data_IF_925449144596
#
_entry.id   IF_925449144596
#
_cell.length_a   1.000
_cell.length_b   1.000
_cell.length_c   1.000
_cell.angle_alpha   90.00
_cell.angle_beta   90.00
_cell.angle_gamma   90.00
#
_symmetry.space_group_name_H-M   'P 1'
#
loop_
_entity.id
_entity.type
_entity.pdbx_description
1 polymer ?
#
# COMPACT_ATOMS: atom_id res chain seq x y z
N UNK A 1 57.61 34.07 17.82
CA UNK A 1 56.99 33.23 18.89
C UNK A 1 55.92 32.73 18.45
N UNK A 2 55.19 31.40 18.78
CA UNK A 2 54.04 30.72 18.21
C UNK A 2 53.56 30.84 16.90
N UNK A 3 54.08 30.04 16.25
CA UNK A 3 54.00 28.13 16.35
C UNK A 3 52.58 27.94 16.02
N UNK A 4 52.09 27.15 14.86
CA UNK A 4 50.83 26.57 14.88
C UNK A 4 49.47 27.21 14.63
N UNK A 5 49.27 27.70 13.59
CA UNK A 5 48.28 26.98 12.98
C UNK A 5 48.21 27.23 11.30
N UNK A 6 47.40 26.23 10.82
CA UNK A 6 46.80 25.78 9.41
C UNK A 6 47.98 25.21 8.95
N UNK A 7 48.18 23.86 8.98
CA UNK A 7 48.74 22.76 8.32
C UNK A 7 47.90 21.82 8.36
N UNK A 8 46.68 21.72 7.65
CA UNK A 8 45.55 20.77 7.67
C UNK A 8 44.30 21.74 6.92
N UNK A 9 44.88 22.07 5.97
CA UNK A 9 43.93 22.55 4.74
C UNK A 9 44.08 22.19 3.55
N UNK A 10 45.26 22.18 2.91
CA UNK A 10 45.73 21.94 1.54
C UNK A 10 45.47 20.72 0.99
N UNK A 11 45.39 19.78 1.30
CA UNK A 11 45.26 18.24 0.75
C UNK A 11 44.10 17.51 0.39
N UNK A 12 43.16 18.64 0.15
CA UNK A 12 41.97 18.75 -0.25
C UNK A 12 41.48 19.02 -1.43
N UNK A 13 42.66 19.66 -2.52
CA UNK A 13 42.11 19.92 -3.45
C UNK A 13 43.00 19.81 -4.73
N UNK A 14 43.26 18.35 -4.38
CA UNK A 14 44.26 17.38 -5.66
C UNK A 14 43.20 16.10 -6.07
N UNK A 15 42.21 16.30 -5.94
CA UNK A 15 41.08 14.91 -6.39
C UNK A 15 39.82 16.29 -7.59
N UNK A 16 40.41 16.42 -8.61
CA UNK A 16 39.38 16.64 -9.57
C UNK A 16 39.65 15.31 -10.76
N UNK A 17 38.68 13.92 -9.46
CA UNK A 17 38.05 12.92 -10.26
C UNK A 17 36.96 13.75 -11.00
N UNK A 18 37.28 13.16 -12.41
CA UNK A 18 36.82 13.51 -13.33
C UNK A 18 35.21 12.90 -13.29
N UNK A 19 34.35 14.12 -13.39
CA UNK A 19 32.72 13.54 -13.14
C UNK A 19 32.53 12.96 -14.90
N UNK A 20 32.42 11.34 -14.59
CA UNK A 20 32.59 10.44 -15.03
C UNK A 20 30.82 10.74 -15.98
N UNK A 21 30.67 11.28 -16.71
CA UNK A 21 29.08 11.49 -17.46
C UNK A 21 28.60 10.09 -16.88
N UNK A 22 28.00 10.04 -16.23
CA UNK A 22 26.93 8.56 -16.17
C UNK A 22 25.84 9.02 -17.39
N UNK A 23 26.04 8.56 -18.44
CA UNK A 23 25.80 7.53 -19.22
C UNK A 23 24.35 7.74 -18.71
N UNK A 24 23.05 8.24 -18.90
CA UNK A 24 21.85 8.52 -18.17
C UNK A 24 21.11 7.30 -19.53
N UNK A 25 21.61 6.45 -18.95
CA UNK A 25 20.26 5.13 -19.65
C UNK A 25 19.56 5.17 -19.76
N UNK A 26 18.81 6.23 -20.81
CA UNK A 26 17.66 6.75 -21.03
C UNK A 26 16.78 5.24 -21.11
N UNK A 27 16.35 4.61 -19.49
CA UNK A 27 15.17 3.70 -19.91
C UNK A 27 14.06 4.05 -20.70
N UNK A 28 14.20 3.55 -21.84
CA UNK A 28 12.67 3.93 -22.69
C UNK A 28 11.56 3.42 -21.79
N UNK A 29 11.12 4.06 -20.77
CA UNK A 29 9.74 3.95 -20.32
C UNK A 29 9.38 3.57 -21.15
N UNK A 30 8.30 2.09 -21.16
CA UNK A 30 7.17 1.55 -22.04
C UNK A 30 5.88 2.71 -21.54
N UNK A 31 5.30 2.77 -22.73
CA UNK A 31 4.13 3.84 -22.08
C UNK A 31 3.00 2.56 -21.75
N UNK A 32 2.09 2.96 -20.61
CA UNK A 32 1.61 2.03 -20.76
C UNK A 32 -0.15 2.78 -20.57
N UNK A 33 -0.89 2.29 -21.61
CA UNK A 33 -2.40 2.67 -21.30
C UNK A 33 -3.14 2.61 -20.00
N UNK A 34 -3.68 3.22 -19.24
CA UNK A 34 -4.85 2.79 -18.81
C UNK A 34 -5.81 1.41 -18.64
N UNK A 35 -5.90 0.88 -19.92
CA UNK A 35 -6.73 -0.38 -19.78
C UNK A 35 -5.31 -1.62 -20.03
N UNK A 36 -4.31 -1.45 -20.43
CA UNK A 36 -3.04 -2.21 -20.23
C UNK A 36 -3.17 -2.45 -18.55
N UNK A 37 -2.70 -0.93 -18.22
CA UNK A 37 -2.65 -1.56 -16.40
C UNK A 37 -3.38 -1.31 -16.06
N UNK A 38 -5.03 -1.39 -16.10
CA UNK A 38 -5.92 -2.53 -15.24
C UNK A 38 -6.18 -3.92 -15.63
N UNK A 39 -5.67 -4.60 -17.02
CA UNK A 39 -5.77 -5.86 -17.55
C UNK A 39 -4.47 -6.66 -16.71
N UNK A 40 -2.89 -5.81 -16.45
CA UNK A 40 -1.79 -6.54 -16.08
C UNK A 40 -2.32 -6.57 -14.55
N UNK A 41 -3.44 -5.65 -14.07
CA UNK A 41 -3.67 -5.53 -12.11
C UNK A 41 -4.56 -7.26 -12.51
N UNK A 42 -5.54 -7.10 -13.10
CA UNK A 42 -6.34 -8.63 -13.05
C UNK A 42 -5.54 -9.66 -12.97
N UNK A 43 -4.33 -10.06 -14.10
CA UNK A 43 -3.55 -11.02 -13.96
C UNK A 43 -3.01 -10.82 -12.37
N UNK A 44 -2.74 -9.94 -11.63
CA UNK A 44 -1.65 -9.85 -10.59
C UNK A 44 -2.54 -10.30 -9.42
N UNK A 45 -3.80 -9.80 -8.97
CA UNK A 45 -4.82 -10.37 -8.28
C UNK A 45 -5.17 -11.59 -8.00
N UNK A 46 -5.53 -12.56 -9.54
CA UNK A 46 -5.93 -13.64 -10.19
C UNK A 46 -4.55 -14.36 -9.60
N UNK A 47 -3.31 -14.41 -9.52
CA UNK A 47 -2.48 -14.86 -9.48
C UNK A 47 -1.69 -14.67 -7.49
N UNK A 48 -2.26 -13.66 -6.88
CA UNK A 48 -2.08 -13.56 -5.76
C UNK A 48 -2.84 -14.63 -5.36
N UNK A 49 -4.37 -14.03 -5.32
CA UNK A 49 -5.39 -15.31 -4.91
C UNK A 49 -5.24 -16.56 -4.85
N UNK A 50 -4.69 -16.67 -5.92
CA UNK A 50 -4.13 -18.59 -6.32
C UNK A 50 -3.36 -19.17 -5.19
N UNK A 51 -2.00 -18.48 -5.43
CA UNK A 51 -0.90 -18.55 -4.18
C UNK A 51 -1.38 -18.75 -2.55
N UNK A 52 -2.29 -17.35 -2.41
CA UNK A 52 -2.07 -17.29 -1.11
C UNK A 52 -3.28 -18.93 -0.73
N UNK A 53 -4.20 -18.82 -2.00
CA UNK A 53 -5.14 -20.58 -1.74
C UNK A 53 -4.33 -21.29 -1.60
N UNK A 54 -3.27 -21.51 -2.08
CA UNK A 54 -1.94 -22.53 -2.38
C UNK A 54 -1.06 -22.68 -1.12
N UNK A 55 -0.61 -21.91 -0.61
CA UNK A 55 0.46 -21.60 0.87
C UNK A 55 -0.44 -22.12 1.67
N UNK A 56 -1.55 -20.89 1.80
CA UNK A 56 -2.41 -20.56 3.27
C UNK A 56 -1.64 -19.89 4.13
N UNK A 57 -0.90 -18.98 3.31
CA UNK A 57 -0.04 -18.01 4.19
C UNK A 57 0.36 -16.72 3.27
N UNK A 58 0.78 -15.45 4.03
CA UNK A 58 1.07 -14.54 3.67
C UNK A 58 2.46 -14.10 2.77
N UNK A 59 3.00 -14.99 2.37
CA UNK A 59 4.06 -15.54 1.93
C UNK A 59 4.18 -14.46 0.10
N UNK A 60 3.38 -14.73 -0.38
CA UNK A 60 2.94 -14.64 -2.19
C UNK A 60 2.78 -12.75 -2.10
N UNK A 61 2.86 -12.32 -0.73
CA UNK A 61 3.00 -10.84 -1.04
C UNK A 61 4.41 -10.18 -0.99
N UNK A 62 5.09 -11.47 -0.90
CA UNK A 62 6.84 -10.67 -0.78
C UNK A 62 7.11 -10.80 -2.74
N UNK A 63 6.06 -11.55 -3.22
CA UNK A 63 6.45 -11.25 -5.13
C UNK A 63 5.71 -10.38 -5.51
N UNK A 64 4.23 -9.28 -4.99
CA UNK A 64 4.02 -8.35 -5.36
C UNK A 64 4.08 -7.26 -4.63
N UNK A 65 4.88 -6.93 -4.01
CA UNK A 65 5.34 -6.09 -2.75
C UNK A 65 6.86 -5.41 -3.10
N UNK A 66 7.01 -4.47 -2.90
CA UNK A 66 8.17 -3.49 -2.74
C UNK A 66 8.62 -3.09 -1.14
N UNK A 67 9.98 -2.57 -1.07
CA UNK A 67 10.42 -2.68 0.10
C UNK A 67 9.36 -1.39 1.11
N UNK A 68 9.11 -0.89 1.21
CA UNK A 68 7.94 -0.01 1.54
C UNK A 68 6.86 0.04 1.53
N UNK A 69 6.29 -1.32 1.35
CA UNK A 69 4.80 -1.53 1.50
C UNK A 69 4.25 -2.31 2.75
N UNK A 70 3.83 -2.82 2.83
CA UNK A 70 3.10 -3.26 4.44
C UNK A 70 2.01 -3.09 4.28
N UNK A 71 1.27 -2.95 5.89
CA UNK A 71 0.15 -3.18 6.32
C UNK A 71 0.02 -2.33 8.17
N UNK A 72 -1.76 -2.08 7.95
CA UNK A 72 -1.92 -1.21 9.11
C UNK A 72 -3.41 -2.56 9.25
N UNK A 73 -3.24 -2.42 10.93
CA UNK A 73 -4.30 -3.51 11.16
C UNK A 73 -5.08 -2.62 12.50
N UNK A 74 -6.27 -2.61 12.60
CA UNK A 74 -7.28 -2.08 13.71
C UNK A 74 -7.54 -3.57 14.55
N UNK A 75 -7.05 -3.76 15.76
CA UNK A 75 -7.87 -5.10 16.44
C UNK A 75 -9.20 -5.10 16.94
N UNK A 76 -9.68 -3.49 17.20
CA UNK A 76 -11.06 -3.08 17.26
C UNK A 76 -11.05 -3.25 18.99
N UNK A 77 -10.11 -3.91 20.00
CA UNK A 77 -10.42 -2.90 20.72
C UNK A 77 -11.10 -1.83 21.35
N UNK A 78 -11.89 -1.82 22.82
CA UNK A 78 -12.61 -0.11 23.20
C UNK A 78 -11.38 0.82 23.28
N UNK A 79 -10.20 0.69 23.52
CA UNK A 79 -9.49 1.76 24.12
C UNK A 79 -8.83 2.77 23.03
N UNK A 80 -8.62 2.49 21.96
CA UNK A 80 -8.00 3.17 20.68
C UNK A 80 -6.91 3.29 20.61
N UNK A 81 -6.03 2.36 21.15
CA UNK A 81 -4.47 2.04 21.11
C UNK A 81 -4.06 1.16 20.26
N UNK A 82 -4.80 0.67 19.84
CA UNK A 82 -4.63 -0.78 19.50
C UNK A 82 -3.97 -0.93 17.51
N UNK A 83 -3.57 0.16 17.08
CA UNK A 83 -3.27 0.20 15.50
C UNK A 83 -1.65 -0.51 15.35
N UNK A 84 -2.02 -1.36 14.82
CA UNK A 84 -0.69 -2.39 14.46
C UNK A 84 0.33 -2.17 12.67
N UNK A 85 0.97 -1.80 12.97
CA UNK A 85 1.42 -1.49 11.71
C UNK A 85 3.00 -2.79 11.50
N UNK A 86 3.16 -3.16 9.98
CA UNK A 86 4.52 -3.84 9.89
C UNK A 86 4.47 -3.67 8.15
N UNK A 87 5.82 -4.74 7.43
CA UNK A 87 5.88 -4.74 6.37
C UNK A 87 5.57 -6.10 5.71
N UNK A 88 5.56 -6.28 4.30
CA UNK A 88 5.56 -7.00 3.92
C UNK A 88 6.79 -8.42 3.50
N UNK A 89 7.42 -8.40 4.17
CA UNK A 89 8.72 -8.80 4.82
C UNK A 89 8.76 -10.33 5.99
N UNK A 90 9.48 -11.07 5.49
CA UNK A 90 9.29 -12.52 6.22
C UNK A 90 9.34 -12.27 8.08
N UNK A 91 9.82 -11.50 8.44
CA UNK A 91 9.80 -11.08 9.81
C UNK A 91 7.95 -10.22 10.05
N UNK A 92 7.57 -9.55 8.81
CA UNK A 92 6.73 -8.59 9.04
C UNK A 92 5.14 -9.73 9.31
N UNK A 93 5.47 -10.79 8.44
CA UNK A 93 3.90 -11.77 8.58
C UNK A 93 3.91 -12.15 9.79
N UNK A 94 4.51 -12.57 10.76
CA UNK A 94 4.63 -13.52 12.08
C UNK A 94 3.28 -12.20 12.94
N UNK A 95 3.16 -11.40 12.81
CA UNK A 95 2.64 -10.25 13.46
C UNK A 95 1.34 -9.68 12.62
N UNK A 96 1.44 -10.06 11.21
CA UNK A 96 0.24 -10.31 10.32
C UNK A 96 -1.00 -11.22 10.68
N UNK A 97 -0.34 -12.36 10.52
CA UNK A 97 -0.91 -13.57 10.91
C UNK A 97 -2.09 -13.56 12.32
N UNK A 98 -1.20 -13.34 13.33
CA UNK A 98 -1.60 -12.98 14.49
C UNK A 98 -3.06 -12.16 14.50
N UNK A 99 -3.17 -11.34 13.64
CA UNK A 99 -4.29 -10.26 13.85
C UNK A 99 -5.31 -10.39 12.35
N UNK A 100 -5.22 -11.15 11.70
CA UNK A 100 -5.54 -11.01 10.03
C UNK A 100 -5.13 -12.61 9.82
N UNK A 101 -6.60 -12.82 9.66
CA UNK A 101 -6.26 -15.04 8.71
C UNK A 101 -6.61 -14.70 7.07
N UNK A 102 -5.82 -15.81 6.33
CA UNK A 102 -5.65 -15.93 5.32
C UNK A 102 -7.72 -15.27 4.54
N UNK A 103 -8.64 -16.26 4.93
CA UNK A 103 -9.59 -16.08 4.43
C UNK A 103 -10.23 -15.19 4.70
N UNK A 104 -9.72 -14.08 5.56
CA UNK A 104 -10.38 -12.39 5.18
C UNK A 104 -9.56 -11.90 4.17
N UNK A 105 -8.14 -12.03 3.93
CA UNK A 105 -7.36 -11.29 2.91
C UNK A 105 -8.34 -12.11 1.25
N UNK A 106 -8.55 -13.90 1.61
CA UNK A 106 -9.07 -14.05 0.12
C UNK A 106 -10.52 -13.53 0.19
N UNK A 107 -11.14 -13.36 1.34
CA UNK A 107 -12.62 -12.82 1.41
C UNK A 107 -12.54 -11.14 -0.12
N UNK A 108 -11.19 -10.43 0.36
CA UNK A 108 -11.19 -8.92 0.40
C UNK A 108 -10.84 -9.38 -1.38
N UNK A 109 -10.09 -10.22 -1.64
CA UNK A 109 -9.53 -10.22 -3.27
C UNK A 109 -10.88 -11.03 -4.19
N UNK A 110 -11.26 -11.88 -3.71
CA UNK A 110 -12.92 -12.31 -4.03
C UNK A 110 -14.23 -11.48 -4.18
N UNK A 111 -14.05 -10.65 -3.17
CA UNK A 111 -15.32 -9.45 -3.18
C UNK A 111 -15.59 -8.41 -2.90
N UNK A 112 -14.10 -7.63 -2.73
CA UNK A 112 -13.91 -6.49 -2.67
C UNK A 112 -14.45 -5.45 -4.01
N UNK A 113 -14.11 -4.29 -4.02
CA UNK A 113 -14.82 -3.45 -5.25
C UNK A 113 -13.34 -2.64 -6.10
N UNK A 114 -13.15 -2.53 -6.69
CA UNK A 114 -12.18 -1.41 -7.39
C UNK A 114 -12.77 -0.43 -7.18
N UNK A 115 -12.21 0.46 -6.39
CA UNK A 115 -12.58 2.17 -6.10
C UNK A 115 -11.43 3.05 -6.09
N UNK A 116 -11.18 4.12 -5.85
CA UNK A 116 -10.46 5.48 -5.97
C UNK A 116 -9.48 5.09 -7.02
N UNK A 117 -9.66 4.28 -8.47
CA UNK A 117 -9.22 4.72 -9.62
C UNK A 117 -8.57 5.55 -10.13
N UNK A 118 -7.33 5.94 -10.20
CA UNK A 118 -6.58 7.03 -10.59
C UNK A 118 -7.21 7.43 -12.14
N UNK A 119 -6.90 8.48 -12.72
CA UNK A 119 -7.67 8.99 -13.88
C UNK A 119 -6.56 8.74 -14.92
N UNK A 120 -5.25 8.14 -14.47
CA UNK A 120 -4.41 7.27 -15.74
C UNK A 120 -4.24 5.72 -15.62
N UNK A 121 -5.16 5.39 -14.49
CA UNK A 121 -5.22 4.10 -13.76
C UNK A 121 -4.16 3.07 -13.50
N UNK A 122 -2.87 4.23 -12.92
CA UNK A 122 -2.08 3.82 -12.38
C UNK A 122 -2.04 3.63 -10.59
N UNK A 123 -3.15 4.04 -10.05
CA UNK A 123 -3.64 3.71 -8.58
C UNK A 123 -4.71 2.99 -8.20
N UNK A 124 -5.12 2.18 -7.53
CA UNK A 124 -6.16 1.90 -6.94
C UNK A 124 -6.73 1.25 -5.93
N UNK A 125 -7.51 1.06 -5.34
CA UNK A 125 -7.77 0.33 -3.92
C UNK A 125 -8.75 -1.02 -4.24
N UNK A 126 -8.58 -2.01 -3.74
CA UNK A 126 -9.33 -3.15 -3.63
C UNK A 126 -10.10 -2.75 -2.32
N UNK A 127 -11.68 -2.86 -2.27
CA UNK A 127 -12.38 -2.57 -0.44
C UNK A 127 -13.39 -3.32 -0.33
N UNK A 128 -13.66 -3.58 1.19
CA UNK A 128 -14.62 -4.54 1.36
C UNK A 128 -14.79 -4.17 2.72
N UNK A 129 -15.89 -3.55 3.09
CA UNK A 129 -16.81 -3.47 4.21
C UNK A 129 -17.31 -5.11 4.68
N UNK A 130 -16.85 -5.45 6.11
CA UNK A 130 -17.00 -6.59 6.50
C UNK A 130 -16.92 -6.95 7.73
N UNK A 131 -17.98 -7.57 8.50
CA UNK A 131 -17.51 -7.74 10.19
C UNK A 131 -16.83 -7.22 10.82
N UNK A 132 -17.28 -5.57 10.95
CA UNK A 132 -16.95 -4.38 11.33
C UNK A 132 -15.63 -3.84 11.30
N UNK A 133 -14.94 -4.32 10.23
CA UNK A 133 -14.06 -3.80 9.43
C UNK A 133 -14.14 -3.39 8.03
N UNK A 134 -13.55 -2.39 7.86
CA UNK A 134 -12.89 -1.48 6.60
C UNK A 134 -11.84 -2.37 5.98
N UNK A 135 -11.66 -2.99 4.33
CA UNK A 135 -10.30 -3.44 4.27
C UNK A 135 -10.16 -2.92 2.95
N UNK A 136 -8.78 -2.72 2.65
CA UNK A 136 -8.19 -2.06 1.55
C UNK A 136 -7.08 -2.77 1.51
N UNK A 137 -7.11 -2.99 0.08
CA UNK A 137 -5.63 -3.33 -0.36
C UNK A 137 -5.30 -2.50 -1.49
N UNK A 138 -4.66 -1.60 -1.31
CA UNK A 138 -4.25 -0.78 -2.20
C UNK A 138 -3.02 -1.18 -2.73
N UNK A 139 -2.98 -0.76 -4.16
CA UNK A 139 -2.00 -0.97 -5.65
C UNK A 139 -1.80 0.33 -6.14
N UNK A 140 -0.46 0.38 -6.26
CA UNK A 140 -0.14 1.22 -7.52
C UNK A 140 1.25 0.19 -8.71
N UNK A 141 1.12 1.15 -10.17
CA UNK A 141 1.67 0.67 -11.05
C UNK A 141 3.25 1.45 -11.37
N UNK A 142 4.09 1.59 -11.26
CA UNK A 142 5.31 2.39 -10.99
C UNK A 142 5.85 1.96 -12.66
N UNK A 143 5.87 3.14 -13.60
CA UNK A 143 5.83 3.14 -14.75
C UNK A 143 7.08 1.95 -15.18
N UNK A 144 8.15 2.90 -14.60
CA UNK A 144 9.81 2.03 -14.67
C UNK A 144 10.19 0.73 -14.30
N UNK A 145 8.65 0.21 -13.33
CA UNK A 145 8.98 -1.57 -13.48
C UNK A 145 8.11 -1.99 -14.21
N UNK A 146 7.45 -1.75 -15.04
CA UNK A 146 6.02 -2.00 -15.71
C UNK A 146 5.47 -3.07 -15.04
N UNK A 147 4.95 -2.91 -13.97
CA UNK A 147 4.22 -3.91 -13.16
C UNK A 147 3.43 -3.63 -12.10
N UNK A 148 2.51 -3.91 -11.40
CA UNK A 148 1.59 -3.71 -10.47
C UNK A 148 2.22 -3.84 -9.37
N UNK A 149 2.44 -3.30 -8.00
CA UNK A 149 3.07 -3.64 -6.67
C UNK A 149 1.88 -3.61 -5.54
N UNK A 150 1.29 -4.04 -5.05
CA UNK A 150 0.77 -4.19 -3.73
C UNK A 150 1.58 -3.38 -2.38
N UNK A 151 1.26 -1.92 -2.63
CA UNK A 151 1.14 -1.12 -1.33
C UNK A 151 0.95 -1.15 -0.18
N UNK A 152 -0.07 -1.56 0.05
CA UNK A 152 -1.03 -1.83 1.69
C UNK A 152 -1.87 -2.43 2.16
N UNK A 153 -2.08 -3.25 2.95
CA UNK A 153 -3.33 -3.54 3.22
C UNK A 153 -3.77 -3.44 4.31
N UNK A 154 -4.88 -2.86 4.73
CA UNK A 154 -5.37 -2.40 5.57
C UNK A 154 -6.80 -2.68 6.25
N UNK A 155 -6.71 -3.08 7.47
CA UNK A 155 -8.20 -3.61 7.95
C UNK A 155 -8.52 -2.30 9.24
N UNK A 156 -9.30 -1.74 8.63
CA UNK A 156 -9.74 -0.72 10.12
C UNK A 156 -11.12 -0.40 10.60
N UNK A 157 -11.22 -0.17 11.79
CA UNK A 157 -12.49 0.13 11.88
C UNK A 157 -13.29 1.01 11.18
N UNK A 158 -14.66 0.82 10.86
CA UNK A 158 -14.81 1.69 9.34
C UNK A 158 -15.25 2.83 10.54
N UNK A 159 -14.96 4.01 8.98
CA UNK A 159 -15.04 5.82 9.74
C UNK A 159 -16.83 5.70 10.70
N UNK A 160 -17.80 4.65 10.21
CA UNK A 160 -18.66 5.01 10.87
C UNK A 160 -19.17 3.70 11.31
N UNK A 161 -19.67 3.78 12.50
CA UNK A 161 -20.48 2.52 12.77
C UNK A 161 -21.61 1.93 11.67
N UNK A 162 -22.00 0.61 11.61
CA UNK A 162 -22.84 -0.07 10.72
C UNK A 162 -24.46 0.66 10.82
N UNK A 163 -24.28 1.14 11.95
CA UNK A 163 -25.97 1.82 12.40
C UNK A 163 -25.92 3.49 12.25
N UNK A 164 -25.00 4.14 11.57
CA UNK A 164 -25.01 5.35 11.45
C UNK A 164 -25.54 6.22 10.51
N UNK A 165 -26.66 7.00 11.16
CA UNK A 165 -27.64 7.70 10.10
C UNK A 165 -26.84 8.80 9.67
N UNK A 166 -26.31 8.94 8.59
CA UNK A 166 -26.46 10.05 7.98
C UNK A 166 -26.64 11.26 8.02
N UNK A 167 -28.30 10.81 7.63
CA UNK A 167 -29.32 12.12 7.48
C UNK A 167 -29.14 12.78 9.24
N UNK A 168 -29.29 12.37 10.26
CA UNK A 168 -29.29 12.51 11.63
C UNK A 168 -28.33 12.96 11.44
N UNK A 169 -26.93 12.86 11.02
CA UNK A 169 -25.80 13.28 11.49
C UNK A 169 -25.79 15.31 10.53
N UNK A 170 -25.98 14.46 9.20
CA UNK A 170 -26.43 16.09 8.65
C UNK A 170 -27.43 17.37 9.32
N UNK A 171 -28.27 16.57 9.72
CA UNK A 171 -29.48 17.45 10.46
C UNK A 171 -28.80 18.07 11.74
N UNK A 172 -28.37 17.34 12.15
CA UNK A 172 -27.87 17.19 13.60
C UNK A 172 -26.66 18.58 13.82
N UNK A 173 -25.80 18.75 12.73
CA UNK A 173 -24.58 19.18 12.48
C UNK A 173 -24.23 20.12 11.42
N UNK A 174 -25.13 19.75 10.45
CA UNK A 174 -24.67 20.58 9.11
C UNK A 174 -23.43 20.22 8.59
N UNK A 175 -23.15 19.17 8.40
CA UNK A 175 -21.61 18.91 8.13
C UNK A 175 -22.17 17.30 7.27
N UNK A 176 -22.63 17.52 6.00
CA UNK A 176 -23.58 16.05 5.56
C UNK A 176 -22.36 15.41 4.59
N UNK A 177 -22.29 14.16 5.47
CA UNK A 177 -21.14 13.03 4.91
C UNK A 177 -22.36 12.13 4.23
N UNK A 178 -22.19 12.06 2.53
CA UNK A 178 -22.76 11.17 2.25
C UNK A 178 -22.73 9.66 2.58
N UNK A 179 -23.63 9.19 2.88
CA UNK A 179 -23.99 7.54 3.20
C UNK A 179 -23.46 7.07 2.18
N UNK A 180 -21.78 6.32 2.00
CA UNK A 180 -21.52 4.87 1.22
C UNK A 180 -22.34 3.89 2.12
N UNK A 181 -23.71 3.74 1.56
CA UNK A 181 -24.49 2.41 2.02
C UNK A 181 -23.65 1.48 1.41
N UNK A 182 -24.00 0.34 2.50
CA UNK A 182 -23.52 -1.20 1.81
C UNK A 182 -24.13 -1.39 0.83
N UNK A 183 -23.81 -1.59 -0.59
CA UNK A 183 -24.49 -2.34 -1.51
C UNK A 183 -24.93 -3.64 -1.32
N UNK A 184 -25.68 -3.76 -0.96
CA UNK A 184 -26.25 -5.68 -0.71
C UNK A 184 -26.03 -6.57 -1.67
#
# INVERSE_FOLDING_TARGET
>A
MIFRILLVCCLFLNSCDKFKDKEEKKVETKTYTKQEKLKMLDVMLSKLLKEIQEKKNFSPFLEVSDDGSGYTIDVGEHTGEELYGGNFQKEGFSRLEKYVTVEEVMRLLKKGSKEYVSEDGGGLSIMLTVDRFEYDLHCYFPEEQGRWVVRRLSRLRPEYPPDYDAKAHCEKWNDCVESKSPKN
#
